data_IF_720258840755
#
_entry.id   IF_720258840755
#
_cell.length_a   1.000
_cell.length_b   1.000
_cell.length_c   1.000
_cell.angle_alpha   90.00
_cell.angle_beta   90.00
_cell.angle_gamma   90.00
#
_symmetry.space_group_name_H-M   'P 1'
#
loop_
_entity.id
_entity.type
_entity.pdbx_description
1 polymer ?
#
# COMPACT_ATOMS: atom_id res chain seq x y z
N UNK A 1 22.93 -1.87 -27.91
CA UNK A 1 23.04 -1.06 -26.36
C UNK A 1 21.65 0.14 -26.22
N UNK A 2 21.46 -0.07 -25.64
CA UNK A 2 21.24 -0.35 -24.04
C UNK A 2 20.10 -1.00 -23.12
N UNK A 3 20.25 -2.27 -23.09
CA UNK A 3 18.72 -2.79 -22.06
C UNK A 3 19.32 -2.80 -20.68
N UNK A 4 19.94 -1.49 -20.17
CA UNK A 4 20.68 -1.32 -18.77
C UNK A 4 19.64 -0.49 -18.34
N UNK A 5 18.67 0.29 -18.53
CA UNK A 5 17.68 0.88 -17.48
C UNK A 5 17.13 0.68 -16.70
N UNK A 6 16.25 -1.00 -17.37
CA UNK A 6 15.13 -1.60 -16.93
C UNK A 6 15.46 -2.31 -15.48
N UNK A 7 16.98 -2.40 -15.15
CA UNK A 7 17.30 -3.29 -13.86
C UNK A 7 17.02 -2.28 -12.37
N UNK A 8 17.66 -1.16 -12.65
CA UNK A 8 17.79 -0.20 -11.59
C UNK A 8 16.06 1.08 -11.87
N UNK A 9 15.52 1.41 -13.16
CA UNK A 9 14.28 1.98 -13.70
C UNK A 9 13.36 0.76 -13.27
N UNK A 10 13.18 -0.48 -12.88
CA UNK A 10 11.56 -0.80 -12.93
C UNK A 10 11.32 -1.08 -11.59
N UNK A 11 12.65 -0.91 -10.30
CA UNK A 11 12.08 -0.81 -9.30
C UNK A 11 11.93 0.69 -8.43
N UNK A 12 12.10 1.50 -9.09
CA UNK A 12 11.82 3.31 -8.73
C UNK A 12 10.13 3.32 -9.35
N UNK A 13 9.70 3.43 -10.44
CA UNK A 13 8.72 3.11 -10.73
C UNK A 13 7.65 2.17 -10.10
N UNK A 14 7.84 0.99 -9.55
CA UNK A 14 7.12 0.06 -8.96
C UNK A 14 7.00 0.42 -7.74
N UNK A 15 7.92 0.68 -7.36
CA UNK A 15 8.14 1.22 -5.68
C UNK A 15 7.09 2.41 -5.52
N UNK A 16 7.71 3.74 -6.55
CA UNK A 16 6.72 4.63 -6.11
C UNK A 16 5.34 4.82 -6.39
N UNK A 17 4.88 3.67 -7.75
CA UNK A 17 3.49 3.58 -7.51
C UNK A 17 3.18 2.60 -6.27
N UNK A 18 3.62 1.64 -5.41
CA UNK A 18 3.86 1.18 -4.54
C UNK A 18 3.32 2.44 -3.28
N UNK A 19 4.12 3.36 -3.04
CA UNK A 19 4.03 4.42 -2.24
C UNK A 19 2.47 4.90 -2.13
N UNK A 20 2.82 5.60 -3.55
CA UNK A 20 1.10 5.92 -4.18
C UNK A 20 0.03 5.17 -3.43
N UNK A 21 0.10 3.78 -3.95
CA UNK A 21 -1.45 2.93 -3.42
C UNK A 21 -1.17 2.98 -2.31
N UNK A 22 -0.15 2.88 -1.52
CA UNK A 22 -0.23 2.99 -0.02
C UNK A 22 -0.98 3.77 0.60
N UNK A 23 -0.32 4.96 0.24
CA UNK A 23 -1.13 6.52 0.81
C UNK A 23 -1.87 6.55 0.77
N UNK A 24 -2.67 6.08 -1.02
CA UNK A 24 -4.34 5.75 -0.95
C UNK A 24 -5.03 5.27 0.34
N UNK A 25 -4.76 4.13 0.54
CA UNK A 25 -5.03 2.90 1.38
C UNK A 25 -5.46 3.96 2.55
N UNK A 26 -4.17 4.69 2.99
CA UNK A 26 -4.13 5.13 3.84
C UNK A 26 -5.09 5.64 4.44
N UNK A 27 -5.49 6.99 3.51
CA UNK A 27 -6.68 7.78 3.88
C UNK A 27 -8.03 7.08 3.58
N UNK A 28 -7.73 6.23 2.53
CA UNK A 28 -9.28 5.92 2.32
C UNK A 28 -9.61 4.61 4.02
N UNK A 29 -8.61 4.20 4.86
CA UNK A 29 -9.02 3.91 6.12
C UNK A 29 -9.15 4.58 7.08
N UNK A 30 -8.71 5.84 7.42
CA UNK A 30 -8.53 6.97 7.92
C UNK A 30 -9.98 7.51 7.47
N UNK A 31 -10.60 7.70 6.32
CA UNK A 31 -12.20 7.82 6.04
C UNK A 31 -12.85 6.21 6.19
N UNK A 32 -12.65 5.41 6.85
CA UNK A 32 -13.62 4.32 7.61
C UNK A 32 -14.18 3.94 5.92
N UNK A 33 -13.04 3.40 4.71
CA UNK A 33 -13.50 2.79 3.56
C UNK A 33 -13.70 1.44 3.91
N UNK A 34 -13.97 1.35 5.08
CA UNK A 34 -14.54 -0.32 5.00
C UNK A 34 -13.24 -1.55 5.69
N UNK A 35 -13.72 -2.78 5.38
CA UNK A 35 -12.92 -3.88 5.72
C UNK A 35 -11.48 -3.21 5.20
N UNK A 36 -10.04 -3.81 5.78
CA UNK A 36 -8.82 -3.76 5.18
C UNK A 36 -8.42 -4.51 4.10
N UNK A 37 -8.89 -5.70 3.94
CA UNK A 37 -9.10 -6.50 2.81
C UNK A 37 -9.68 -5.91 1.78
N UNK A 38 -11.01 -5.28 1.64
CA UNK A 38 -11.29 -4.33 0.66
C UNK A 38 -10.77 -3.03 0.57
N UNK A 39 -9.81 -2.39 1.01
CA UNK A 39 -9.32 -1.16 1.00
C UNK A 39 -7.95 -1.64 0.38
N UNK A 40 -7.66 -2.98 0.67
CA UNK A 40 -6.14 -3.49 -0.42
C UNK A 40 -6.04 -3.89 -1.57
N UNK A 41 -7.61 -4.61 -1.71
CA UNK A 41 -8.47 -5.16 -3.24
C UNK A 41 -7.89 -3.69 -3.83
N UNK A 42 -8.53 -2.64 -3.72
CA UNK A 42 -8.95 -1.34 -4.37
C UNK A 42 -7.75 -0.75 -4.37
N UNK A 43 -6.81 -0.91 -3.58
CA UNK A 43 -5.62 -0.15 -4.20
C UNK A 43 -4.66 -1.12 -4.61
N UNK A 44 -5.50 -1.88 -5.00
CA UNK A 44 -4.22 -3.03 -6.13
C UNK A 44 -3.29 -3.61 -5.30
N UNK A 45 -3.23 -4.49 -4.27
CA UNK A 45 -3.04 -5.51 -3.36
C UNK A 45 -3.87 -6.41 -3.90
N UNK A 46 -3.34 -7.84 -4.11
CA UNK A 46 -3.73 -8.72 -4.51
C UNK A 46 -3.60 -9.81 -3.03
N UNK A 47 -3.04 -9.59 -2.13
CA UNK A 47 -3.35 -9.90 -0.65
C UNK A 47 -3.01 -9.08 0.13
N UNK A 48 -3.96 -9.00 1.16
CA UNK A 48 -3.82 -8.14 2.31
C UNK A 48 -3.12 -9.03 3.21
N UNK A 49 -2.25 -9.94 3.53
CA UNK A 49 -1.05 -10.23 4.27
C UNK A 49 0.08 -8.97 3.74
N UNK A 50 0.21 -8.89 2.54
CA UNK A 50 1.31 -7.99 2.02
C UNK A 50 1.13 -6.74 2.36
N UNK A 51 -0.31 -6.16 1.85
CA UNK A 51 -0.52 -5.26 1.90
C UNK A 51 -0.07 -4.49 3.42
N UNK A 52 -0.42 -5.40 4.67
CA UNK A 52 -0.45 -5.38 6.08
C UNK A 52 1.18 -5.30 6.53
N UNK A 53 1.96 -5.72 5.62
CA UNK A 53 3.58 -5.94 5.85
C UNK A 53 3.97 -4.74 5.69
N UNK A 54 3.54 -4.37 3.78
CA UNK A 54 3.72 -3.28 3.44
C UNK A 54 3.77 -1.75 4.71
N UNK A 55 2.47 -2.04 4.83
CA UNK A 55 1.40 -0.76 5.46
C UNK A 55 2.60 -0.85 6.75
N UNK A 56 2.73 -1.48 7.40
CA UNK A 56 3.31 -1.58 8.95
C UNK A 56 4.56 -0.79 8.50
N UNK A 57 5.20 -1.43 7.48
CA UNK A 57 6.97 -0.75 7.37
C UNK A 57 6.70 0.74 7.32
N UNK A 58 5.89 1.00 6.86
CA UNK A 58 5.76 2.41 6.20
C UNK A 58 4.96 3.59 7.49
N UNK A 59 3.91 3.14 8.03
CA UNK A 59 3.04 3.61 8.88
C UNK A 59 3.45 3.20 10.77
N UNK A 60 4.40 2.05 10.83
CA UNK A 60 4.65 1.74 12.17
C UNK A 60 3.49 1.01 12.65
N UNK A 61 2.27 0.98 12.16
CA UNK A 61 1.11 0.41 13.09
C UNK A 61 0.50 -0.49 11.78
N UNK A 62 -0.44 -1.72 12.06
CA UNK A 62 -0.86 -2.51 10.99
C UNK A 62 -2.29 -1.41 10.82
N UNK A 63 -2.45 -2.14 9.20
CA UNK A 63 -4.26 -1.13 9.11
C UNK A 63 -5.18 -1.14 9.43
N UNK A 64 -5.74 -2.57 10.18
CA UNK A 64 -6.62 -2.36 11.49
C UNK A 64 -6.38 -1.50 12.31
N UNK A 65 -5.56 -1.27 12.96
CA UNK A 65 -5.42 0.09 13.69
C UNK A 65 -5.80 1.64 13.74
N UNK A 66 -4.90 1.43 12.27
CA UNK A 66 -5.39 2.97 11.55
C UNK A 66 -7.35 2.72 11.58
N UNK A 67 -7.74 1.78 10.98
CA UNK A 67 -9.40 1.79 10.43
C UNK A 67 -10.19 2.12 11.89
N UNK A 68 -9.84 1.34 13.29
CA UNK A 68 -10.44 1.18 14.16
C UNK A 68 -9.75 2.83 15.03
N UNK A 69 -9.27 3.76 14.59
CA UNK A 69 -8.99 4.75 14.88
C UNK A 69 -10.31 5.71 14.51
N UNK A 70 -10.64 5.47 13.49
CA UNK A 70 -12.01 6.64 12.49
C UNK A 70 -13.16 5.74 13.25
N UNK A 71 -13.15 4.88 14.05
CA UNK A 71 -14.65 4.36 14.75
C UNK A 71 -14.88 4.76 16.68
#
# INVERSE_FOLDING_TARGET
>A
MQLAFRRHLDLTPMAYLRQVRLGRAHEDLLAGGGPVTSVAHRWGYAHAGRFAVDYRRAYGVPPSETLRKNT
#
